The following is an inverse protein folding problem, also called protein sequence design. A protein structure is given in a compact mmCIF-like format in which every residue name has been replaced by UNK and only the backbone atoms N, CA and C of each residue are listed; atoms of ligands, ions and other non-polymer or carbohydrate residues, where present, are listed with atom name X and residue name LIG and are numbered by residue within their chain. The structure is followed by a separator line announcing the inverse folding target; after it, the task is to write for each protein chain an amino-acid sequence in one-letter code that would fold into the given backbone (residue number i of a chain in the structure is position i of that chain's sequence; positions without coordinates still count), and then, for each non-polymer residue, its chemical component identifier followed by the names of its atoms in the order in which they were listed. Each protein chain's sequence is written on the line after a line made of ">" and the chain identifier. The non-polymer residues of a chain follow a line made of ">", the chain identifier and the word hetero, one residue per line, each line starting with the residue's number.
data_IF_569591509636
#
_entry.id   IF_569591509636
#
_cell.length_a   1.000
_cell.length_b   1.000
_cell.length_c   1.000
_cell.angle_alpha   90.00
_cell.angle_beta   90.00
_cell.angle_gamma   90.00
#
_symmetry.space_group_name_H-M   'P 1'
#
loop_
_entity.id
_entity.type
_entity.pdbx_description
1 polymer ?
#
# COMPACT_ATOMS: atom_id res chain seq x y z
N UNK A 1 19.73 -3.72 7.28
CA UNK A 1 20.84 -2.83 6.89
C UNK A 1 20.38 -1.38 6.48
N UNK A 2 20.65 -0.31 6.79
CA UNK A 2 20.27 1.16 6.17
C UNK A 2 21.49 1.90 5.59
N UNK A 3 20.69 2.89 4.22
CA UNK A 3 21.89 4.02 3.96
C UNK A 3 21.78 4.95 5.18
N UNK A 4 22.92 5.71 5.38
CA UNK A 4 22.70 6.85 6.09
C UNK A 4 22.53 8.02 5.40
N UNK A 5 20.87 7.96 4.61
CA UNK A 5 20.14 8.82 4.05
C UNK A 5 19.78 10.05 5.10
N UNK A 6 20.56 11.47 4.49
CA UNK A 6 20.11 12.54 5.33
C UNK A 6 20.26 12.75 7.20
N UNK A 7 21.04 11.97 7.28
CA UNK A 7 21.84 11.53 8.28
C UNK A 7 20.51 10.59 9.31
N UNK A 8 19.96 9.83 8.68
CA UNK A 8 19.19 9.13 9.37
C UNK A 8 19.44 8.34 10.40
N UNK A 9 21.30 7.20 10.27
CA UNK A 9 21.43 6.60 11.18
C UNK A 9 21.70 7.78 12.88
N UNK A 10 22.15 8.61 12.18
CA UNK A 10 22.52 9.58 13.67
C UNK A 10 21.38 10.10 13.95
N UNK A 11 20.36 10.56 13.94
CA UNK A 11 19.15 10.85 14.33
C UNK A 11 18.26 9.59 15.00
N UNK A 12 17.87 8.56 13.83
CA UNK A 12 16.90 8.08 14.43
C UNK A 12 17.58 6.28 15.15
N UNK A 13 18.64 6.72 14.77
CA UNK A 13 19.73 4.96 15.08
C UNK A 13 20.88 4.95 15.62
N UNK A 14 20.92 6.12 16.58
CA UNK A 14 21.90 6.40 17.54
C UNK A 14 22.96 5.42 18.01
N UNK A 15 22.45 4.49 18.38
CA UNK A 15 22.79 3.34 19.00
C UNK A 15 22.98 2.24 17.82
N UNK A 16 22.86 2.34 16.62
CA UNK A 16 22.86 0.76 15.73
C UNK A 16 24.55 0.93 15.15
N UNK A 17 25.37 0.06 15.17
CA UNK A 17 26.25 -0.05 14.42
C UNK A 17 26.92 0.51 13.26
N UNK A 18 28.07 1.46 12.93
CA UNK A 18 28.14 1.46 11.04
C UNK A 18 28.63 0.08 11.06
N UNK A 19 28.08 0.42 9.36
CA UNK A 19 28.72 -0.31 8.63
C UNK A 19 29.09 -0.32 7.17
N UNK A 20 29.66 -0.63 6.43
CA UNK A 20 30.24 0.24 4.90
C UNK A 20 28.97 -0.33 4.17
N UNK A 21 28.28 0.50 3.06
CA UNK A 21 27.44 -0.49 2.17
C UNK A 21 28.11 -0.09 0.88
N UNK A 22 27.43 -1.21 0.02
CA UNK A 22 27.66 -1.10 -1.64
C UNK A 22 26.46 -0.88 -2.43
N UNK A 23 25.86 -0.10 -2.91
CA UNK A 23 24.52 0.10 -3.23
C UNK A 23 24.64 0.33 -4.96
N UNK A 24 23.49 0.53 -5.56
CA UNK A 24 23.14 1.15 -7.19
C UNK A 24 22.72 2.20 -6.69
N UNK A 25 23.34 2.88 -7.34
CA UNK A 25 22.71 4.68 -7.16
C UNK A 25 21.65 4.95 -7.77
N UNK A 26 20.75 3.99 -9.36
CA UNK A 26 20.28 3.88 -9.81
C UNK A 26 18.92 4.17 -9.02
N UNK A 27 18.56 3.31 -7.93
CA UNK A 27 17.54 3.12 -7.50
C UNK A 27 17.36 4.54 -6.14
N UNK A 28 18.51 5.15 -5.85
CA UNK A 28 18.06 6.56 -5.08
C UNK A 28 17.62 7.97 -6.20
N UNK A 29 17.40 7.16 -7.36
CA UNK A 29 17.12 8.10 -8.56
C UNK A 29 16.13 8.41 -9.12
N UNK A 30 14.58 7.99 -8.77
CA UNK A 30 13.74 7.44 -9.55
C UNK A 30 13.27 8.05 -10.76
N UNK A 31 12.90 7.27 -12.06
CA UNK A 31 12.11 7.97 -13.15
C UNK A 31 11.08 8.77 -12.99
N UNK A 32 11.41 10.35 -13.17
CA UNK A 32 10.04 11.34 -13.13
C UNK A 32 9.61 10.95 -14.36
N UNK A 33 7.94 10.93 -13.55
CA UNK A 33 6.83 10.85 -14.54
C UNK A 33 5.81 12.29 -14.68
N UNK A 34 5.43 12.77 -15.78
CA UNK A 34 4.68 14.39 -15.69
C UNK A 34 3.59 14.07 -16.18
N UNK A 35 2.76 15.11 -15.98
CA UNK A 35 1.36 14.58 -16.05
C UNK A 35 0.76 14.13 -17.64
N UNK A 36 -0.30 13.22 -17.67
CA UNK A 36 -1.10 12.87 -18.63
C UNK A 36 -0.32 11.98 -19.49
N UNK A 37 0.09 11.07 -18.83
CA UNK A 37 0.97 9.80 -19.03
C UNK A 37 -0.13 8.07 -18.78
N UNK A 38 0.48 7.53 -19.66
CA UNK A 38 -0.04 5.97 -19.72
C UNK A 38 1.25 5.15 -19.56
N UNK A 39 1.27 4.49 -18.81
CA UNK A 39 2.48 3.64 -18.88
C UNK A 39 2.00 2.24 -18.78
N UNK A 40 2.24 1.39 -19.84
CA UNK A 40 0.95 0.38 -19.88
C UNK A 40 2.49 -1.32 -20.45
N UNK A 41 2.30 -1.74 -19.33
CA UNK A 41 3.13 -2.93 -20.11
C UNK A 41 2.49 -3.98 -21.29
N UNK A 42 3.06 -4.78 -22.29
CA UNK A 42 2.61 -5.31 -22.76
C UNK A 42 2.63 -6.98 -22.49
N UNK A 43 1.70 -7.57 -22.13
CA UNK A 43 1.50 -8.68 -21.53
C UNK A 43 2.10 -9.00 -20.47
N UNK A 44 3.35 -9.55 -20.06
CA UNK A 44 3.70 -10.11 -19.03
C UNK A 44 5.94 -9.27 -19.31
N UNK A 45 5.41 -8.80 -20.25
CA UNK A 45 6.93 -8.42 -20.79
C UNK A 45 7.23 -6.69 -20.26
N UNK A 46 6.72 -5.74 -19.72
CA UNK A 46 6.68 -4.43 -19.19
C UNK A 46 7.72 -4.65 -18.06
N UNK A 47 9.22 -4.45 -17.73
CA UNK A 47 9.46 -4.56 -16.23
C UNK A 47 10.53 -3.51 -16.17
N UNK A 48 10.62 -2.59 -15.14
CA UNK A 48 11.73 -1.96 -14.65
C UNK A 48 12.16 -2.69 -13.41
N UNK A 49 13.65 -2.54 -14.13
CA UNK A 49 14.91 -3.28 -12.98
C UNK A 49 15.40 -1.86 -12.15
N UNK A 50 15.85 -2.08 -11.06
CA UNK A 50 16.51 -1.32 -10.34
C UNK A 50 16.47 0.12 -9.76
N UNK A 51 15.05 0.61 -10.56
CA UNK A 51 14.82 1.48 -10.58
C UNK A 51 13.37 1.75 -10.29
N UNK A 52 13.07 2.95 -9.42
CA UNK A 52 11.14 3.11 -9.62
C UNK A 52 10.81 4.69 -10.22
N UNK A 53 9.61 4.63 -10.00
CA UNK A 53 8.63 5.56 -10.88
C UNK A 53 8.34 6.79 -9.94
N UNK A 54 8.62 8.03 -10.00
CA UNK A 54 8.42 9.13 -9.46
C UNK A 54 7.44 10.14 -9.95
N UNK A 55 6.26 10.31 -9.56
CA UNK A 55 5.13 11.47 -9.80
C UNK A 55 4.82 12.36 -8.82
N UNK A 56 5.62 13.76 -9.48
CA UNK A 56 5.33 14.86 -8.45
C UNK A 56 4.92 15.90 -9.33
N UNK A 57 4.23 16.79 -8.52
CA UNK A 57 3.91 17.89 -9.08
C UNK A 57 3.66 17.71 -10.17
N UNK A 58 2.72 16.25 -10.81
CA UNK A 58 1.99 16.36 -12.19
C UNK A 58 0.53 15.12 -11.66
N UNK A 59 -0.45 15.13 -12.73
CA UNK A 59 -1.71 15.13 -12.76
C UNK A 59 -2.03 13.58 -13.95
N UNK A 60 -3.13 13.02 -13.35
CA UNK A 60 -3.65 11.92 -14.95
C UNK A 60 -2.26 11.27 -15.28
N UNK A 61 -2.38 10.18 -14.34
CA UNK A 61 -0.96 9.49 -14.46
C UNK A 61 -1.83 7.77 -14.53
N UNK A 62 -1.72 6.63 -15.47
CA UNK A 62 -1.83 5.85 -15.82
C UNK A 62 -0.98 5.02 -16.04
N UNK A 63 -0.42 3.71 -14.32
CA UNK A 63 0.61 2.67 -15.02
C UNK A 63 -0.32 1.26 -14.64
N UNK A 64 -0.15 0.76 -15.68
CA UNK A 64 -1.15 -0.84 -15.96
C UNK A 64 -0.02 -1.86 -16.64
N UNK A 65 -0.38 -2.70 -15.44
CA UNK A 65 0.05 -3.87 -16.11
C UNK A 65 1.76 -3.95 -16.25
N UNK A 66 2.71 -3.14 -15.64
CA UNK A 66 3.77 -3.55 -15.66
C UNK A 66 4.62 -3.86 -14.32
N UNK A 67 6.12 -4.74 -13.89
CA UNK A 67 6.53 -4.83 -12.60
C UNK A 67 7.80 -4.25 -12.66
N UNK A 68 7.92 -3.50 -11.04
CA UNK A 68 9.01 -2.64 -10.78
C UNK A 68 10.03 -3.89 -9.71
N UNK A 69 10.78 -4.30 -9.98
CA UNK A 69 11.57 -4.88 -9.09
C UNK A 69 13.36 -4.71 -9.03
N UNK A 70 13.87 -5.49 -7.75
CA UNK A 70 15.19 -5.29 -7.45
C UNK A 70 15.80 -4.35 -7.44
N UNK A 71 15.10 -3.29 -6.35
CA UNK A 71 15.69 -1.96 -6.06
C UNK A 71 16.78 -1.91 -5.02
N UNK A 72 18.16 -2.67 -4.90
CA UNK A 72 18.76 -2.42 -3.64
C UNK A 72 17.96 -2.94 -2.40
N UNK A 73 18.21 -4.19 -2.47
CA UNK A 73 16.94 -5.20 -1.41
C UNK A 73 17.21 -5.22 -0.48
N UNK A 74 18.90 -5.61 0.15
CA UNK A 74 19.57 -5.36 1.33
C UNK A 74 19.54 -3.81 1.46
N UNK A 75 19.09 -2.86 1.49
CA UNK A 75 19.39 -1.46 1.76
C UNK A 75 18.00 -0.48 1.93
N UNK A 76 17.52 -0.58 3.04
CA UNK A 76 16.72 0.61 3.95
C UNK A 76 17.10 2.11 2.98
N UNK A 77 16.48 2.56 2.32
CA UNK A 77 16.55 3.83 1.64
C UNK A 77 17.43 4.05 -0.07
N UNK A 78 17.79 2.66 -0.08
CA UNK A 78 17.92 2.35 -1.31
C UNK A 78 17.16 2.56 -2.44
N UNK A 79 16.10 2.77 -2.17
CA UNK A 79 14.89 2.94 -3.26
C UNK A 79 13.94 2.77 -3.25
N UNK A 80 12.26 3.68 -3.50
CA UNK A 80 10.95 3.29 -3.72
C UNK A 80 10.52 2.67 -4.96
N UNK A 81 9.33 1.98 -5.06
CA UNK A 81 9.34 1.35 -6.51
C UNK A 81 8.29 2.80 -6.83
N UNK A 82 7.19 2.70 -6.14
CA UNK A 82 6.34 3.93 -6.99
C UNK A 82 5.80 5.14 -5.36
N UNK A 83 6.71 6.73 -6.09
CA UNK A 83 6.29 7.74 -5.10
C UNK A 83 5.25 8.72 -5.92
N UNK A 84 4.20 8.95 -4.77
CA UNK A 84 3.39 10.03 -5.39
C UNK A 84 3.43 11.24 -4.27
N UNK A 85 3.84 12.29 -4.60
CA UNK A 85 3.63 13.83 -3.85
C UNK A 85 3.49 14.89 -4.86
N UNK A 86 2.59 16.06 -4.29
CA UNK A 86 2.24 16.35 -5.31
C UNK A 86 1.48 16.35 -6.12
N UNK A 87 0.28 15.61 -6.28
CA UNK A 87 0.10 15.20 -7.64
C UNK A 87 -1.77 14.80 -7.04
N UNK A 88 -2.18 14.76 -8.21
CA UNK A 88 -3.68 14.42 -8.50
C UNK A 88 -4.07 13.51 -9.57
N UNK A 89 -5.45 12.31 -9.37
CA UNK A 89 -5.97 11.84 -10.67
C UNK A 89 -4.86 10.54 -10.99
N UNK A 90 -4.65 9.56 -10.18
CA UNK A 90 -3.40 8.97 -10.42
C UNK A 90 -4.10 6.87 -10.40
N UNK A 91 -3.81 6.59 -11.58
CA UNK A 91 -4.47 4.94 -11.28
C UNK A 91 -3.48 4.07 -11.64
N UNK A 92 -3.16 3.38 -10.51
CA UNK A 92 -2.10 2.33 -10.55
C UNK A 92 -2.65 0.61 -10.67
N UNK A 93 -2.57 0.48 -11.60
CA UNK A 93 -3.58 -0.91 -11.83
C UNK A 93 -2.87 -2.11 -12.89
N UNK A 94 -2.71 -3.11 -11.98
CA UNK A 94 -1.97 -4.93 -12.34
C UNK A 94 -0.59 -4.46 -12.53
N UNK A 95 0.20 -3.83 -11.46
CA UNK A 95 1.24 -3.28 -11.31
C UNK A 95 1.37 -4.89 -10.33
N UNK A 96 2.76 -5.17 -10.45
CA UNK A 96 4.27 -6.42 -9.42
C UNK A 96 5.02 -5.47 -8.57
N UNK A 97 5.34 -5.30 -7.57
CA UNK A 97 6.25 -4.74 -6.86
C UNK A 97 7.03 -5.82 -6.09
N UNK A 98 8.51 -5.82 -6.29
CA UNK A 98 9.55 -6.76 -5.83
C UNK A 98 10.59 -6.86 -5.36
N UNK A 99 11.49 -7.18 -4.45
CA UNK A 99 12.51 -7.31 -4.13
C UNK A 99 12.83 -5.30 -3.93
N UNK A 100 12.28 -4.50 -3.52
CA UNK A 100 12.40 -3.43 -2.88
C UNK A 100 13.12 -2.93 -1.61
N UNK A 101 14.13 -2.02 -1.84
CA UNK A 101 14.87 -1.80 -0.42
C UNK A 101 14.00 -1.09 0.64
N UNK A 102 13.17 -0.31 0.32
CA UNK A 102 12.35 0.64 1.20
C UNK A 102 10.65 0.39 0.56
N UNK A 103 10.44 1.40 0.73
CA UNK A 103 8.27 1.47 -0.13
C UNK A 103 8.48 0.87 -1.27
N UNK A 104 7.13 0.00 -1.61
CA UNK A 104 6.65 -0.29 -2.54
C UNK A 104 5.62 0.57 -3.48
N UNK A 105 4.63 1.12 -2.50
CA UNK A 105 3.83 2.55 -2.69
C UNK A 105 4.40 3.59 -1.73
N UNK A 106 4.20 4.91 -2.08
CA UNK A 106 4.74 5.60 -1.16
C UNK A 106 4.19 7.04 -1.44
N UNK A 107 2.84 7.25 -0.70
CA UNK A 107 2.41 8.48 -1.34
C UNK A 107 2.44 10.08 -0.03
N UNK A 108 3.21 11.06 -0.39
CA UNK A 108 2.94 12.08 0.12
C UNK A 108 4.33 12.53 0.55
N UNK A 109 4.77 13.25 1.69
CA UNK A 109 3.83 14.18 2.34
C UNK A 109 2.77 15.68 2.05
N UNK A 110 3.03 15.34 1.24
CA UNK A 110 2.09 16.69 0.43
C UNK A 110 0.97 15.81 -0.32
N UNK A 111 -0.04 16.75 -0.39
CA UNK A 111 -1.24 15.85 -1.24
C UNK A 111 -1.17 14.95 -2.65
N UNK A 112 -1.36 13.96 -2.51
CA UNK A 112 -1.25 12.76 -3.70
C UNK A 112 -2.85 13.06 -4.47
N UNK A 113 -3.76 13.65 -4.02
CA UNK A 113 -5.05 13.53 -4.55
C UNK A 113 -5.96 12.49 -4.51
N UNK A 114 -6.64 12.37 -5.68
CA UNK A 114 -7.27 11.18 -5.76
C UNK A 114 -6.97 10.19 -6.29
N UNK A 115 -6.64 8.88 -5.85
CA UNK A 115 -5.66 7.35 -6.03
C UNK A 115 -6.22 6.30 -6.45
N UNK A 116 -6.03 5.51 -7.28
CA UNK A 116 -6.52 4.35 -7.30
C UNK A 116 -5.57 3.65 -7.61
N UNK A 117 -5.51 2.30 -6.70
CA UNK A 117 -4.57 1.22 -6.74
C UNK A 117 -5.53 -0.22 -6.63
N UNK A 118 -5.44 -0.44 -8.11
CA UNK A 118 -6.36 -1.67 -8.17
C UNK A 118 -5.43 -2.69 -8.97
N UNK A 119 -5.80 -3.90 -8.35
CA UNK A 119 -5.23 -5.69 -9.29
C UNK A 119 -3.89 -5.52 -9.15
N UNK A 120 -3.41 -4.68 -7.80
CA UNK A 120 -1.77 -4.89 -8.27
C UNK A 120 -1.43 -6.00 -7.06
N UNK A 121 -0.05 -6.18 -7.18
CA UNK A 121 0.83 -7.50 -6.51
C UNK A 121 1.76 -6.55 -5.72
N UNK A 122 1.84 -6.99 -4.54
CA UNK A 122 2.84 -6.77 -3.31
C UNK A 122 3.38 -7.60 -2.93
N UNK A 123 4.43 -7.96 -3.78
CA UNK A 123 5.58 -9.28 -3.27
C UNK A 123 5.96 -8.97 -2.11
N UNK A 124 6.27 -9.12 -0.98
CA UNK A 124 7.56 -8.90 -0.05
C UNK A 124 8.33 -10.05 0.38
N UNK A 125 8.36 -10.91 -0.48
CA UNK A 125 9.09 -11.64 -0.42
C UNK A 125 10.71 -12.14 -0.78
N UNK A 126 11.72 -11.78 0.08
CA UNK A 126 12.96 -10.97 0.06
C UNK A 126 13.87 -11.53 0.86
N UNK A 127 15.10 -11.84 -0.39
CA UNK A 127 16.31 -12.40 0.42
C UNK A 127 17.15 -11.68 2.27
N UNK A 128 16.42 -10.43 1.88
CA UNK A 128 16.56 -9.27 2.99
C UNK A 128 15.46 -8.74 3.68
N UNK A 129 15.53 -8.76 5.17
CA UNK A 129 14.31 -7.84 5.42
C UNK A 129 14.32 -7.22 6.43
N UNK A 130 13.85 -6.42 7.07
CA UNK A 130 14.26 -5.59 8.62
C UNK A 130 13.90 -5.97 9.82
N UNK A 131 13.15 -7.35 9.29
CA UNK A 131 12.81 -8.32 10.59
C UNK A 131 13.19 -9.66 10.44
N UNK A 132 14.64 -10.18 9.66
CA UNK A 132 15.74 -10.64 8.83
C UNK A 132 14.81 -12.41 9.16
N UNK A 133 13.76 -12.37 8.88
CA UNK A 133 13.26 -13.62 8.57
C UNK A 133 12.04 -13.78 7.03
N UNK A 134 12.92 -12.41 5.90
CA UNK A 134 12.30 -12.49 4.85
C UNK A 134 10.79 -12.00 4.28
N UNK A 135 10.29 -11.77 5.22
CA UNK A 135 9.30 -10.81 5.48
C UNK A 135 9.05 -9.38 5.21
N UNK A 136 8.69 -8.64 4.03
CA UNK A 136 9.11 -7.04 3.57
C UNK A 136 7.84 -6.43 4.72
N UNK A 137 8.84 -5.56 5.60
CA UNK A 137 8.15 -4.42 6.01
C UNK A 137 8.01 -2.98 5.63
N UNK A 138 8.33 -3.32 4.66
CA UNK A 138 8.19 -1.43 3.93
C UNK A 138 7.13 -2.10 2.96
N UNK A 139 6.11 -2.12 3.12
CA UNK A 139 4.80 -2.27 2.19
C UNK A 139 4.14 -0.90 1.12
N UNK A 140 3.06 -0.27 1.67
CA UNK A 140 2.56 0.67 1.66
C UNK A 140 2.54 1.81 2.46
N UNK A 141 3.04 2.69 2.33
CA UNK A 141 3.16 4.03 3.11
C UNK A 141 2.18 5.44 2.61
N UNK A 142 0.88 5.42 2.72
CA UNK A 142 -0.01 6.73 2.50
C UNK A 142 0.01 7.78 3.57
N UNK A 143 0.40 8.45 3.17
CA UNK A 143 0.99 9.95 4.18
C UNK A 143 0.32 10.96 3.52
N UNK A 144 0.13 11.27 2.77
CA UNK A 144 -0.31 12.60 2.00
C UNK A 144 -1.19 13.27 3.13
N UNK A 145 -1.54 14.89 2.59
CA UNK A 145 -2.01 15.79 3.49
C UNK A 145 -3.59 16.05 3.34
N UNK A 146 -3.59 15.38 1.75
CA UNK A 146 -5.40 15.61 1.66
C UNK A 146 -6.05 14.26 0.61
N UNK A 147 -5.41 12.99 0.78
CA UNK A 147 -5.46 11.82 0.16
C UNK A 147 -7.09 11.10 -0.06
N UNK A 148 -7.54 10.32 -1.21
CA UNK A 148 -8.70 9.89 -1.00
C UNK A 148 -7.81 8.33 -2.13
N UNK A 149 -8.49 7.34 -1.26
CA UNK A 149 -7.25 6.40 -1.57
C UNK A 149 -8.39 5.47 -1.83
N UNK A 150 -8.41 4.64 -3.21
CA UNK A 150 -9.52 3.32 -3.66
C UNK A 150 -8.34 2.26 -3.78
N UNK A 151 -7.72 1.46 -3.00
CA UNK A 151 -7.29 0.24 -2.58
C UNK A 151 -8.38 -0.96 -2.81
N UNK A 152 -7.79 -1.48 -3.70
CA UNK A 152 -9.15 -2.44 -4.38
C UNK A 152 -8.53 -3.75 -5.38
N UNK A 153 -8.86 -5.32 -4.23
CA UNK A 153 -8.09 -6.27 -5.65
C UNK A 153 -7.10 -6.45 -5.46
N UNK A 154 -6.26 -5.70 -4.27
CA UNK A 154 -4.67 -5.97 -4.41
C UNK A 154 -4.50 -7.39 -4.10
N UNK A 155 -3.25 -8.12 -4.34
CA UNK A 155 -2.76 -9.24 -3.38
C UNK A 155 -1.70 -8.14 -2.33
N UNK A 156 -1.68 -8.99 -1.62
CA UNK A 156 -0.38 -8.62 -0.61
C UNK A 156 -0.06 -9.48 0.24
N UNK A 157 1.25 -10.00 -0.25
CA UNK A 157 1.87 -11.18 0.33
C UNK A 157 3.44 -11.07 1.20
N UNK A 158 3.45 -11.87 2.21
CA UNK A 158 5.08 -12.04 2.64
C UNK A 158 5.36 -10.81 3.34
N UNK A 159 4.57 -10.02 4.15
CA UNK A 159 4.99 -8.71 4.88
C UNK A 159 4.63 -8.78 5.94
N UNK A 160 5.76 -7.97 6.64
CA UNK A 160 5.90 -8.08 8.38
C UNK A 160 5.33 -6.69 8.83
N UNK A 161 4.98 -5.45 8.12
CA UNK A 161 4.21 -3.93 8.61
C UNK A 161 4.35 -3.37 7.66
N UNK A 162 3.36 -2.12 7.72
CA UNK A 162 3.22 -0.93 6.89
C UNK A 162 2.13 -1.58 5.38
N UNK A 163 1.04 -2.37 5.78
CA UNK A 163 0.59 -3.39 4.39
C UNK A 163 -1.16 -2.72 4.48
N UNK A 164 -1.51 -1.53 4.70
CA UNK A 164 -1.02 -0.24 4.58
C UNK A 164 -0.74 0.39 6.14
N UNK A 165 0.53 1.28 5.90
CA UNK A 165 0.56 2.23 6.90
C UNK A 165 -0.32 3.79 6.59
N UNK A 166 -1.01 4.00 6.65
CA UNK A 166 -2.00 4.88 6.73
C UNK A 166 -1.83 6.29 8.41
N UNK A 167 -1.85 7.47 7.30
CA UNK A 167 -1.90 8.91 8.16
C UNK A 167 -1.47 10.07 7.55
N UNK A 168 -1.28 11.43 7.90
CA UNK A 168 -1.43 12.43 7.85
C UNK A 168 -2.95 13.34 7.38
N UNK A 169 -3.71 12.57 6.25
CA UNK A 169 -4.59 13.17 6.04
C UNK A 169 -5.66 12.55 5.01
N UNK A 170 -4.92 11.07 4.99
CA UNK A 170 -5.35 9.85 3.89
C UNK A 170 -6.31 9.30 3.94
N UNK A 171 -7.29 9.29 3.01
CA UNK A 171 -8.45 8.35 3.84
C UNK A 171 -8.74 7.02 2.90
N UNK A 172 -8.34 6.30 3.06
CA UNK A 172 -8.25 4.81 2.20
C UNK A 172 -9.66 3.91 2.71
N UNK A 173 -10.21 3.48 1.26
CA UNK A 173 -11.46 2.26 1.14
C UNK A 173 -11.00 1.50 0.53
N UNK A 174 -10.78 0.41 1.70
CA UNK A 174 -9.89 -0.59 0.91
C UNK A 174 -11.00 -1.76 1.25
N UNK A 175 -11.29 -1.99 -0.04
CA UNK A 175 -12.61 -3.14 -0.57
C UNK A 175 -11.96 -4.39 -1.57
N UNK A 176 -12.24 -5.38 -0.89
CA UNK A 176 -11.95 -6.80 -1.82
C UNK A 176 -10.66 -7.20 -2.41
N UNK A 177 -9.49 -6.72 -1.31
CA UNK A 177 -8.65 -7.22 -1.19
C UNK A 177 -7.81 -8.43 -0.66
N UNK A 178 -6.48 -9.12 -1.04
CA UNK A 178 -5.92 -10.28 -0.18
C UNK A 178 -4.89 -10.28 0.19
N UNK A 179 -4.85 -10.18 1.88
CA UNK A 179 -3.67 -10.30 2.31
C UNK A 179 -3.03 -11.59 2.70
N UNK A 180 -2.27 -12.08 2.62
CA UNK A 180 -1.46 -13.17 3.23
C UNK A 180 -0.18 -13.57 3.50
N UNK A 181 0.28 -14.16 4.54
CA UNK A 181 1.54 -14.64 4.45
C UNK A 181 2.44 -13.46 5.57
N UNK A 182 1.90 -13.01 6.94
CA UNK A 182 2.44 -12.05 8.10
C UNK A 182 3.11 -12.63 8.72
N UNK A 183 4.46 -12.07 9.44
CA UNK A 183 5.04 -12.59 10.46
C UNK A 183 4.95 -11.31 11.58
N UNK A 184 4.39 -10.05 10.73
CA UNK A 184 4.36 -9.08 12.05
C UNK A 184 2.98 -8.68 11.73
N UNK A 185 2.13 -7.25 11.56
CA UNK A 185 1.39 -6.57 11.15
C UNK A 185 0.95 -6.18 10.07
N UNK A 186 -0.25 -6.09 9.97
CA UNK A 186 -1.04 -5.44 8.17
C UNK A 186 -0.88 -4.18 8.21
N UNK A 187 -2.24 -3.29 9.09
CA UNK A 187 -2.74 -1.92 9.04
C UNK A 187 -2.20 -1.61 9.80
N UNK A 188 -1.13 0.03 9.86
CA UNK A 188 -1.25 1.13 10.79
C UNK A 188 -1.79 1.94 10.56
N UNK A 189 -3.02 2.22 11.63
CA UNK A 189 -3.61 3.85 11.50
C UNK A 189 -3.71 4.71 12.38
N UNK A 190 -2.78 5.59 12.10
CA UNK A 190 -2.45 6.41 13.35
C UNK A 190 -2.91 8.00 12.93
N UNK A 191 -2.46 9.22 13.46
CA UNK A 191 -3.32 10.37 13.63
C UNK A 191 -3.46 10.85 12.21
N UNK A 192 -4.61 11.06 11.74
CA UNK A 192 -5.07 11.53 10.40
C UNK A 192 -5.36 10.91 9.33
N UNK A 193 -5.07 9.28 9.91
CA UNK A 193 -5.45 8.03 8.60
C UNK A 193 -6.70 7.71 9.21
N UNK A 194 -7.57 7.66 7.53
CA UNK A 194 -8.73 7.22 7.93
C UNK A 194 -8.81 5.62 6.87
N UNK A 195 -10.10 4.65 7.67
CA UNK A 195 -9.82 3.12 6.79
C UNK A 195 -11.38 2.81 7.11
N UNK A 196 -11.87 2.67 5.68
CA UNK A 196 -13.00 1.81 5.70
C UNK A 196 -12.42 0.73 5.04
N UNK A 197 -12.78 -0.25 5.64
CA UNK A 197 -12.35 -1.56 5.42
C UNK A 197 -13.60 -2.73 5.05
N UNK A 198 -14.19 -2.77 3.81
CA UNK A 198 -15.10 -4.22 3.35
C UNK A 198 -14.74 -4.98 2.32
N UNK A 199 -15.29 -6.60 2.50
CA UNK A 199 -15.30 -7.38 1.68
C UNK A 199 -13.99 -7.91 1.33
N UNK A 200 -12.76 -7.45 2.28
CA UNK A 200 -11.76 -7.99 2.13
C UNK A 200 -11.27 -9.37 2.67
N UNK A 201 -9.93 -10.16 2.66
CA UNK A 201 -10.15 -11.52 2.95
C UNK A 201 -8.65 -11.41 3.54
N UNK A 202 -7.86 -12.24 4.79
CA UNK A 202 -7.23 -12.10 5.53
C UNK A 202 -6.57 -13.39 5.60
N UNK A 203 -5.34 -14.37 4.90
CA UNK A 203 -5.07 -15.78 5.37
C UNK A 203 -3.80 -15.89 6.25
N UNK A 204 -3.79 -15.97 7.46
CA UNK A 204 -1.73 -16.41 7.99
C UNK A 204 -1.56 -15.13 8.23
N UNK A 205 -2.73 -14.00 8.57
CA UNK A 205 -2.48 -12.25 9.34
C UNK A 205 -2.29 -12.58 10.81
N UNK A 206 -1.58 -12.52 11.89
CA UNK A 206 -2.23 -12.60 12.94
C UNK A 206 -2.38 -11.24 13.84
N UNK A 207 -1.88 -10.30 12.87
CA UNK A 207 -2.46 -8.67 13.76
C UNK A 207 -2.26 -8.14 12.40
N UNK A 208 -3.71 -7.90 12.27
CA UNK A 208 -4.30 -7.75 10.95
C UNK A 208 -4.34 -5.92 11.47
N UNK A 209 -4.30 -5.51 12.14
CA UNK A 209 -4.38 -4.03 12.73
C UNK A 209 -3.41 -4.07 13.45
N UNK A 210 -2.31 -3.13 13.97
CA UNK A 210 -1.28 -3.17 15.02
C UNK A 210 -2.10 -2.17 15.82
N UNK A 211 -1.75 -2.15 16.87
CA UNK A 211 -2.32 -1.57 17.94
C UNK A 211 -1.93 -0.33 18.83
N UNK A 212 -2.70 0.57 19.35
CA UNK A 212 -1.87 1.88 19.45
C UNK A 212 -2.32 2.98 18.76
N UNK A 213 -2.54 2.72 17.35
CA UNK A 213 -2.99 3.61 16.41
C UNK A 213 -3.62 5.13 16.76
N UNK A 214 -4.00 6.44 16.53
CA UNK A 214 -4.64 7.01 16.84
C UNK A 214 -5.94 7.63 15.90
N UNK A 215 -5.54 7.01 14.45
CA UNK A 215 -6.13 7.26 13.20
C UNK A 215 -8.06 6.48 13.81
N UNK A 216 -8.60 7.03 12.84
CA UNK A 216 -10.35 6.38 12.80
C UNK A 216 -10.49 5.17 11.63
N UNK A 217 -11.02 3.74 11.99
CA UNK A 217 -11.22 2.86 11.14
C UNK A 217 -12.56 2.15 11.12
N UNK A 218 -13.35 2.21 10.45
CA UNK A 218 -14.18 1.48 10.50
C UNK A 218 -13.78 0.08 9.63
N UNK A 219 -13.80 -1.18 10.22
CA UNK A 219 -13.84 -2.62 9.55
C UNK A 219 -15.45 -3.16 9.46
N UNK A 220 -15.48 -3.69 8.64
CA UNK A 220 -16.76 -4.39 8.22
C UNK A 220 -16.95 -5.90 8.96
N UNK A 221 -18.59 -5.83 9.33
CA UNK A 221 -18.36 -7.47 10.08
C UNK A 221 -20.05 -7.15 9.46
N UNK A 222 -20.51 -8.34 9.70
CA UNK A 222 -22.14 -9.07 9.31
C UNK A 222 -22.91 -8.11 10.38
N UNK A 223 -22.48 -7.47 11.36
CA UNK A 223 -23.41 -6.84 12.09
C UNK A 223 -23.26 -5.97 12.00
N UNK A 224 -22.00 -5.07 11.53
CA UNK A 224 -22.32 -3.52 11.30
C UNK A 224 -22.74 -2.78 9.99
N UNK A 225 -22.51 -4.25 9.10
CA UNK A 225 -22.85 -4.22 7.52
C UNK A 225 -23.50 -2.94 6.96
N UNK A 226 -24.82 -2.68 7.32
CA UNK A 226 -25.97 -1.95 7.30
C UNK A 226 -25.76 -0.27 7.78
N UNK A 227 -24.55 -0.32 8.39
CA UNK A 227 -23.94 1.18 8.37
C UNK A 227 -23.76 2.14 7.59
N UNK A 228 -23.43 1.34 6.43
CA UNK A 228 -22.90 2.13 5.43
C UNK A 228 -24.03 2.18 4.10
N UNK A 229 -25.29 2.23 4.70
CA UNK A 229 -26.56 2.04 3.62
C UNK A 229 -26.91 3.79 3.44
N UNK A 230 -26.74 3.99 4.14
CA UNK A 230 -27.18 5.77 4.39
C UNK A 230 -26.44 6.82 3.46
N UNK A 231 -24.85 6.08 3.57
CA UNK A 231 -23.32 7.11 2.65
C UNK A 231 -23.75 6.24 1.26
N UNK A 232 -23.91 4.93 1.25
CA UNK A 232 -23.25 3.97 -0.17
C UNK A 232 -24.20 3.86 -0.78
N UNK A 233 -25.53 4.07 -0.47
CA UNK A 233 -26.58 3.42 -0.69
C UNK A 233 -26.81 2.05 -0.45
N UNK A 234 -25.98 1.15 -0.49
CA UNK A 234 -25.82 -0.29 -0.33
C UNK A 234 -24.80 -0.82 1.31
N UNK A 235 -25.79 -1.83 1.75
CA UNK A 235 -24.73 -2.29 3.22
C UNK A 235 -23.78 -2.52 2.54
N UNK A 236 -22.43 -2.79 3.74
CA UNK A 236 -21.06 -3.03 3.42
C UNK A 236 -21.09 -4.66 3.23
N UNK A 237 -19.79 -4.91 2.73
CA UNK A 237 -19.39 -6.29 2.74
C UNK A 237 -18.39 -6.46 4.40
N UNK A 238 -18.99 -7.92 4.36
CA UNK A 238 -18.06 -8.20 5.66
C UNK A 238 -16.82 -8.84 5.38
N UNK A 239 -15.57 -8.44 5.61
CA UNK A 239 -14.16 -8.68 5.95
C UNK A 239 -14.08 -10.41 6.30
N UNK A 240 -13.42 -11.17 5.56
CA UNK A 240 -13.21 -12.61 6.09
C UNK A 240 -11.67 -13.04 6.69
N UNK A 241 -11.33 -13.83 7.63
CA UNK A 241 -10.12 -14.53 8.24
C UNK A 241 -10.30 -16.01 7.99
N UNK A 242 -8.65 -16.28 7.77
CA UNK A 242 -8.18 -17.87 8.01
C UNK A 242 -7.10 -17.43 8.45
N UNK A 243 -7.29 -18.43 9.38
CA UNK A 243 -6.02 -18.52 10.26
C UNK A 243 -5.49 -17.03 10.97
N UNK A 244 -5.84 -15.99 11.24
CA UNK A 244 -5.25 -15.01 11.19
C UNK A 244 -6.12 -13.89 12.47
N UNK A 245 -6.03 -12.84 13.24
CA UNK A 245 -6.48 -12.30 13.84
C UNK A 245 -7.43 -11.61 13.47
N UNK A 246 -8.01 -10.73 14.69
CA UNK A 246 -9.68 -10.11 14.29
C UNK A 246 -9.19 -8.37 13.15
N UNK A 247 -9.81 -7.77 12.84
CA UNK A 247 -9.60 -6.67 12.42
C UNK A 247 -10.77 -5.60 13.21
N UNK A 248 -10.21 -5.04 14.19
CA UNK A 248 -10.89 -4.10 15.02
C UNK A 248 -11.23 -2.44 14.46
N UNK A 249 -12.11 -1.90 14.65
CA UNK A 249 -12.60 -0.50 14.00
C UNK A 249 -13.58 -0.65 13.61
N UNK A 250 -14.66 0.47 14.59
CA UNK A 250 -16.29 0.64 14.63
C UNK A 250 -16.30 1.63 13.64
N UNK A 251 -15.52 3.19 14.02
CA UNK A 251 -15.45 4.36 13.67
C UNK A 251 -16.31 4.79 12.54
N UNK A 252 -17.39 4.98 12.44
CA UNK A 252 -18.54 5.19 11.35
C UNK A 252 -18.21 6.74 10.92
N UNK A 253 -17.54 7.87 11.49
CA UNK A 253 -17.32 8.89 10.86
C UNK A 253 -16.37 8.70 10.03
N UNK A 254 -15.54 7.87 9.77
CA UNK A 254 -14.82 7.36 8.43
C UNK A 254 -15.76 7.29 6.90
N UNK A 255 -17.03 7.36 7.16
CA UNK A 255 -17.93 7.17 6.03
C UNK A 255 -18.29 8.21 5.58
N UNK A 256 -17.82 9.28 6.40
CA UNK A 256 -18.32 11.21 5.73
C UNK A 256 -16.74 11.69 4.95
N UNK A 257 -15.87 10.79 5.19
CA UNK A 257 -14.60 10.80 4.17
C UNK A 257 -14.78 10.63 2.82
N UNK A 258 -15.97 9.77 2.35
CA UNK A 258 -16.18 9.81 1.23
C UNK A 258 -16.43 11.06 -0.11
N UNK A 259 -16.67 12.05 1.04
CA UNK A 259 -17.13 13.42 -0.27
C UNK A 259 -18.17 13.18 -1.15
N UNK A 260 -17.63 13.59 -2.51
CA UNK A 260 -18.73 12.97 -3.52
C UNK A 260 -17.89 12.08 -4.51
N UNK A 261 -16.75 11.12 -4.32
CA UNK A 261 -16.69 10.38 -4.82
C UNK A 261 -16.84 9.07 -5.57
N UNK A 262 -16.99 8.80 -6.54
CA UNK A 262 -17.75 7.43 -6.96
C UNK A 262 -16.99 6.38 -5.92
N UNK A 263 -17.78 5.67 -5.55
CA UNK A 263 -17.88 5.10 -4.22
C UNK A 263 -17.82 2.94 -5.38
N UNK A 264 -16.72 2.88 -5.35
CA UNK A 264 -16.79 1.53 -6.12
C UNK A 264 -17.63 -0.01 -5.35
N UNK A 265 -18.34 -0.46 -6.13
CA UNK A 265 -18.99 -1.34 -5.23
C UNK A 265 -18.31 -2.65 -4.63
N UNK A 266 -18.34 -3.15 -3.54
CA UNK A 266 -17.71 -4.41 -3.26
C UNK A 266 -18.57 -5.99 -3.29
N UNK A 267 -17.66 -6.77 -3.85
CA UNK A 267 -18.04 -7.74 -3.46
C UNK A 267 -18.39 -8.66 -2.26
N UNK A 268 -18.71 -9.74 -1.91
CA UNK A 268 -18.13 -10.59 -0.79
C UNK A 268 -17.14 -11.05 -0.57
N UNK A 269 -16.36 -11.13 0.45
CA UNK A 269 -15.50 -11.90 0.67
C UNK A 269 -14.81 -12.98 0.22
N UNK A 270 -16.21 -14.20 -0.14
CA UNK A 270 -16.28 -15.69 -0.82
C UNK A 270 -15.75 -15.16 -2.20
N UNK A 271 -16.14 -14.17 -3.04
CA UNK A 271 -15.74 -13.61 -4.39
C UNK A 271 -14.14 -13.56 -4.13
N UNK A 272 -13.31 -13.17 -3.31
CA UNK A 272 -12.18 -12.47 -3.53
C UNK A 272 -11.03 -13.39 -3.85
N UNK A 273 -10.21 -13.25 -4.79
CA UNK A 273 -9.15 -13.76 -5.31
C UNK A 273 -8.27 -13.06 -5.40
N UNK A 274 -6.45 -14.18 -5.07
CA UNK A 274 -5.02 -13.25 -5.40
C UNK A 274 -4.87 -13.27 -6.86
N UNK A 275 -5.47 -14.42 -7.62
CA UNK A 275 -5.32 -15.01 -8.76
C UNK A 275 -4.83 -14.01 -10.33
N UNK A 276 -6.05 -13.36 -9.95
CA UNK A 276 -6.39 -11.81 -11.09
C UNK A 276 -5.13 -10.61 -10.72
N UNK A 277 -4.56 -10.53 -9.36
CA UNK A 277 -3.55 -9.17 -9.37
C UNK A 277 -2.04 -9.15 -9.29
N UNK A 278 -1.66 -8.67 -10.18
CA UNK A 278 -0.44 -8.25 -10.24
C UNK A 278 -0.08 -7.90 -12.22
N UNK A 279 1.27 -8.19 -12.81
CA UNK A 279 1.65 -7.98 -13.70
C UNK A 279 1.37 -9.01 -14.58
N UNK A 280 1.04 -8.99 -16.19
CA UNK A 280 0.73 -10.36 -16.97
C UNK A 280 -0.59 -10.88 -17.22
N UNK A 281 -1.49 -10.35 -16.11
CA UNK A 281 -3.05 -11.04 -15.58
C UNK A 281 -4.28 -9.94 -16.11
N UNK A 282 -3.77 -8.63 -17.10
CA UNK A 282 -4.63 -8.18 -17.58
C UNK A 282 -5.42 -8.88 -19.19
#
# INVERSE_FOLDING_TARGET
>A
VAINKDSWCDNYQSSAPSVSVTYNKAGLNPIKVASNKSIIGSGSKGVIVGKGLRIAGAENVIIQNIKIENINPKYVWGGDAITLDTTDNVWIDHVTTSKIGRQHLVLGTSASGKVTVSNCEFDGQSDYSATCDGYHYWVNYFAGSSDTITYMNNYIHHFSGRAPKVNGNSFVHALNNYWSESTGHGFEVTSGGYVLAEGNVFSNVETVIEAGGDGATLAITSSNAADCSSKMGRSCQANSFSSSGTFTGTDTSVLNKFGSADIPDAVAASSVSSSSAGYGKI
#
